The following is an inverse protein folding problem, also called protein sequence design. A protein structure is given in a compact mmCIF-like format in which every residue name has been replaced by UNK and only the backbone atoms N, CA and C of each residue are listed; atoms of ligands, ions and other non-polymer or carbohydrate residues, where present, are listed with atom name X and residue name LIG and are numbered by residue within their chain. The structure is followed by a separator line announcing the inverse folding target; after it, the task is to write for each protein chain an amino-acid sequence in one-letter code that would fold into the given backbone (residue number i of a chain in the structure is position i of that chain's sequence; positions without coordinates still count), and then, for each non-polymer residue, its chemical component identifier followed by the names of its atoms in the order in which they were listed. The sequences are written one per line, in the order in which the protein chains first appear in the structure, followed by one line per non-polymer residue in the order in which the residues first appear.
data_IF_852530665823
#
_entry.id   IF_852530665823
#
_cell.length_a   1.000
_cell.length_b   1.000
_cell.length_c   1.000
_cell.angle_alpha   90.00
_cell.angle_beta   90.00
_cell.angle_gamma   90.00
#
_symmetry.space_group_name_H-M   'P 1'
#
loop_
_entity.id
_entity.type
_entity.pdbx_description
1 polymer ?
#
# COMPACT_ATOMS: atom_id res chain seq x y z
N UNK A 1 -11.95 3.40 5.01
CA UNK A 1 -10.69 3.60 4.33
C UNK A 1 -10.34 4.53 3.24
N UNK A 2 -11.46 5.29 2.87
CA UNK A 2 -10.41 6.58 1.59
C UNK A 2 -9.81 7.05 2.34
N UNK A 3 -9.92 8.02 3.74
CA UNK A 3 -8.49 8.46 4.76
C UNK A 3 -7.10 7.54 4.47
N UNK A 4 -7.73 6.71 4.78
CA UNK A 4 -6.57 6.06 4.78
C UNK A 4 -5.78 5.86 3.82
N UNK A 5 -5.98 5.93 2.31
CA UNK A 5 -5.73 5.45 1.55
C UNK A 5 -5.05 7.11 0.75
N UNK A 6 -5.86 7.80 1.29
CA UNK A 6 -4.94 9.27 0.48
C UNK A 6 -3.74 9.11 1.73
N UNK A 7 -3.73 9.42 2.94
CA UNK A 7 -2.81 9.33 3.70
C UNK A 7 -1.39 8.06 3.59
N UNK A 8 -1.68 6.58 2.52
CA UNK A 8 -0.88 6.46 1.95
C UNK A 8 -0.20 6.44 1.10
N UNK A 9 -1.29 7.12 -0.07
CA UNK A 9 -0.48 7.25 -1.32
C UNK A 9 0.58 8.78 -1.39
N UNK A 10 -0.26 9.49 -0.11
CA UNK A 10 0.92 10.39 -0.32
C UNK A 10 2.22 10.43 0.40
N UNK A 11 2.17 9.34 1.98
CA UNK A 11 3.65 8.76 2.45
C UNK A 11 4.23 7.55 1.63
N UNK A 12 3.55 7.35 1.01
CA UNK A 12 4.28 5.93 -0.34
C UNK A 12 5.38 6.44 -1.00
N UNK A 13 5.20 8.16 -1.72
CA UNK A 13 6.26 8.45 -2.68
C UNK A 13 7.66 8.67 -2.10
N UNK A 14 7.31 9.16 -0.59
CA UNK A 14 8.69 9.13 0.39
C UNK A 14 9.55 7.69 0.70
N UNK A 15 8.48 6.52 1.15
CA UNK A 15 9.11 5.64 1.38
C UNK A 15 9.58 4.66 0.17
N UNK A 16 9.07 4.93 -1.07
CA UNK A 16 9.78 4.52 -1.91
C UNK A 16 10.81 4.84 -2.51
N UNK A 17 10.90 6.23 -2.27
CA UNK A 17 12.51 6.74 -2.42
C UNK A 17 13.59 6.25 -1.57
N UNK A 18 13.18 6.43 -0.47
CA UNK A 18 13.91 6.38 0.74
C UNK A 18 14.32 4.93 0.92
N UNK A 19 13.21 3.66 0.87
CA UNK A 19 13.71 2.38 0.83
C UNK A 19 13.87 1.54 -0.19
N UNK A 20 13.63 2.04 -1.03
CA UNK A 20 13.19 1.39 -2.42
C UNK A 20 12.94 0.83 -3.22
N UNK A 21 11.79 0.87 -4.06
CA UNK A 21 10.52 0.46 -4.67
C UNK A 21 10.03 -0.94 -4.08
N UNK A 22 10.89 -2.08 -4.09
CA UNK A 22 10.68 -3.23 -3.89
C UNK A 22 10.52 -3.67 -2.20
N UNK A 23 11.13 -2.80 -1.64
CA UNK A 23 10.96 -3.07 -0.31
C UNK A 23 9.58 -2.55 0.34
N UNK A 24 9.30 -1.06 -0.46
CA UNK A 24 8.21 -0.08 0.02
C UNK A 24 6.76 -1.44 -0.49
N UNK A 25 6.80 -1.93 -1.69
CA UNK A 25 5.99 -2.93 -2.16
C UNK A 25 5.81 -4.19 -1.30
N UNK A 26 6.59 -4.32 -0.14
CA UNK A 26 6.53 -5.29 0.62
C UNK A 26 6.54 -5.08 2.03
N UNK A 27 6.68 -3.91 2.20
CA UNK A 27 6.00 -3.22 3.30
C UNK A 27 4.30 -3.09 2.87
N UNK A 28 3.87 -2.97 2.60
CA UNK A 28 2.86 -2.47 1.79
C UNK A 28 1.62 -4.10 1.97
N UNK A 29 2.34 -4.98 1.49
CA UNK A 29 1.46 -6.27 1.58
C UNK A 29 1.54 -6.84 2.97
N UNK A 30 2.55 -6.34 3.52
CA UNK A 30 2.91 -6.94 5.44
C UNK A 30 1.50 -6.37 5.79
N UNK A 31 1.68 -4.93 5.97
CA UNK A 31 0.31 -4.20 6.22
C UNK A 31 -0.86 -4.55 6.14
N UNK A 32 -1.59 -4.98 4.71
CA UNK A 32 -2.43 -5.31 4.09
C UNK A 32 -2.87 -7.03 4.63
N UNK A 33 -1.79 -7.76 5.04
CA UNK A 33 -1.97 -8.57 5.90
C UNK A 33 -2.37 -8.95 6.99
N UNK A 34 -1.58 -7.87 8.04
CA UNK A 34 -1.94 -7.54 9.26
C UNK A 34 -3.62 -6.84 9.48
N UNK A 35 -3.42 -6.05 8.32
CA UNK A 35 -5.18 -5.42 8.56
C UNK A 35 -6.02 -5.85 7.96
N UNK A 36 -5.98 -7.17 7.36
CA UNK A 36 -6.86 -7.87 6.81
C UNK A 36 -7.36 -9.26 8.48
N UNK A 37 -5.82 -9.23 9.16
CA UNK A 37 -6.46 -10.15 10.06
C UNK A 37 -6.72 -9.31 10.95
N UNK A 38 -7.00 -8.49 11.04
CA UNK A 38 -7.16 -7.14 12.13
C UNK A 38 -8.95 -7.32 11.86
N UNK A 39 -8.97 -7.43 10.80
CA UNK A 39 -10.33 -7.13 10.09
C UNK A 39 -11.00 -8.49 10.48
N UNK A 40 -10.54 -9.75 10.24
CA UNK A 40 -10.97 -10.36 10.50
C UNK A 40 -11.48 -11.19 12.11
N UNK A 41 -10.56 -10.84 12.78
CA UNK A 41 -10.47 -10.90 14.16
C UNK A 41 -11.17 -9.55 14.88
N UNK A 42 -12.13 -8.68 14.56
CA UNK A 42 -12.75 -7.38 15.44
C UNK A 42 -13.63 -7.95 16.06
N UNK A 43 -13.84 -7.95 17.05
CA UNK A 43 -15.06 -7.95 17.99
C UNK A 43 -15.93 -7.02 18.16
N UNK A 44 -15.48 -5.53 17.35
CA UNK A 44 -16.45 -5.04 17.69
C UNK A 44 -16.09 -3.55 16.31
N UNK A 45 -17.18 -2.70 15.87
CA UNK A 45 -17.50 -1.84 14.55
C UNK A 45 -16.32 -1.01 15.14
N UNK A 46 -15.64 -0.47 16.13
CA UNK A 46 -14.72 0.28 16.26
C UNK A 46 -13.22 -0.25 15.60
N UNK A 47 -12.98 -1.78 15.73
CA UNK A 47 -11.48 -2.39 15.37
C UNK A 47 -12.60 -2.48 14.12
N UNK A 48 -12.86 -2.85 13.50
CA UNK A 48 -13.31 -2.68 12.40
C UNK A 48 -12.84 -1.71 11.38
N UNK A 49 -13.31 -0.36 11.99
CA UNK A 49 -13.38 0.86 11.47
C UNK A 49 -11.48 1.06 11.57
N UNK A 50 -10.77 0.52 12.41
CA UNK A 50 -9.58 0.83 12.74
C UNK A 50 -8.64 0.27 11.65
N UNK A 51 -9.17 -1.23 11.19
CA UNK A 51 -8.53 -2.28 10.67
C UNK A 51 -8.68 -1.76 9.02
N UNK A 52 -9.84 -1.29 8.91
CA UNK A 52 -10.27 -0.38 7.50
C UNK A 52 -9.40 0.63 7.00
N UNK A 53 -8.90 1.54 8.25
CA UNK A 53 -7.77 2.37 7.82
C UNK A 53 -6.94 2.03 7.54
N UNK A 54 -6.00 1.15 7.87
CA UNK A 54 -4.55 0.44 8.17
C UNK A 54 -4.71 -0.75 7.05
N UNK A 55 -5.50 -1.29 6.24
CA UNK A 55 -5.72 -1.75 4.86
C UNK A 55 -5.87 -0.68 3.88
N UNK A 56 -6.62 0.56 4.02
CA UNK A 56 -6.48 1.17 3.28
C UNK A 56 -4.99 2.51 2.98
N UNK A 57 -4.45 2.22 3.99
CA UNK A 57 -3.19 2.62 4.25
C UNK A 57 -2.05 1.73 3.47
N UNK A 58 -2.26 0.57 3.36
CA UNK A 58 -1.65 -0.17 2.49
C UNK A 58 -2.13 -0.30 1.21
N UNK A 59 -3.20 -0.45 0.72
CA UNK A 59 -3.76 -0.50 -0.44
C UNK A 59 -3.13 0.82 -1.09
N UNK A 60 -3.35 1.95 -0.40
CA UNK A 60 -2.40 3.69 -1.03
C UNK A 60 -1.12 3.27 -1.31
N UNK A 61 -0.80 2.97 -0.44
CA UNK A 61 0.71 2.43 -0.93
C UNK A 61 1.03 1.34 -1.99
N UNK A 62 0.58 0.46 -1.90
CA UNK A 62 0.56 -0.65 -3.51
C UNK A 62 0.39 -0.23 -4.39
N UNK A 63 -0.98 1.12 -4.43
CA UNK A 63 -1.52 1.41 -5.84
C UNK A 63 -0.22 2.44 -6.23
N UNK A 64 0.16 3.61 -5.55
CA UNK A 64 1.40 4.44 -5.98
C UNK A 64 2.63 3.42 -6.52
N UNK A 65 2.93 2.49 -5.57
CA UNK A 65 4.08 1.79 -5.71
C UNK A 65 4.21 0.54 -6.66
N UNK A 66 3.84 -0.16 -7.04
CA UNK A 66 3.08 -1.05 -8.06
C UNK A 66 3.91 -0.81 -9.49
N UNK A 67 2.88 0.09 -9.77
CA UNK A 67 3.16 0.69 -11.46
C UNK A 67 3.99 1.34 -11.63
N UNK A 68 5.03 2.17 -11.03
CA UNK A 68 6.50 2.81 -10.11
C UNK A 68 7.18 1.24 -10.92
N UNK A 69 7.01 0.33 -9.64
CA UNK A 69 8.09 -0.86 -9.81
C UNK A 69 7.90 -1.22 -11.07
N UNK A 70 7.22 -1.53 -11.81
CA UNK A 70 6.31 -2.03 -12.85
C UNK A 70 7.25 -1.66 -14.45
N UNK A 71 7.15 0.04 -14.08
CA UNK A 71 7.93 0.62 -15.12
C UNK A 71 8.94 0.98 -15.15
N UNK A 72 10.01 0.28 -13.75
CA UNK A 72 10.99 0.32 -13.99
C UNK A 72 11.92 -1.14 -14.07
N UNK A 73 10.80 -1.73 -14.08
CA UNK A 73 11.70 -3.34 -14.51
C UNK A 73 11.13 -4.16 -15.73
N UNK A 74 10.02 -3.21 -16.15
CA UNK A 74 9.75 -3.26 -17.69
C UNK A 74 10.58 -3.37 -18.73
N UNK A 75 10.75 -3.85 -20.02
CA UNK A 75 11.64 -3.94 -20.88
C UNK A 75 11.22 -2.70 -21.81
N UNK A 76 12.37 -2.01 -22.22
CA UNK A 76 12.26 -0.63 -23.03
C UNK A 76 11.08 -0.87 -23.93
N UNK A 77 10.70 -1.68 -24.93
CA UNK A 77 9.87 -1.78 -25.68
C UNK A 77 8.61 -2.06 -25.11
N UNK A 78 8.27 -1.80 -24.38
CA UNK A 78 6.30 -1.67 -23.40
C UNK A 78 6.08 -0.47 -23.36
N UNK A 79 7.34 0.40 -22.55
CA UNK A 79 7.42 1.59 -22.26
C UNK A 79 7.59 2.73 -23.02
N UNK A 80 5.70 3.05 -23.93
CA UNK A 80 5.33 3.96 -24.44
C UNK A 80 5.60 5.45 -23.95
N UNK A 81 6.65 6.37 -24.19
CA UNK A 81 6.16 7.46 -23.66
C UNK A 81 5.57 7.82 -24.93
#
# INVERSE_FOLDING_TARGET
MMFGAAVGAVGSGWLSFKLGRKKSLMIGAILFVAGSLFSAAAPNVEVLILSRVLLGLAVGVASYTAPLYLSEIAPEKFVAV
#
